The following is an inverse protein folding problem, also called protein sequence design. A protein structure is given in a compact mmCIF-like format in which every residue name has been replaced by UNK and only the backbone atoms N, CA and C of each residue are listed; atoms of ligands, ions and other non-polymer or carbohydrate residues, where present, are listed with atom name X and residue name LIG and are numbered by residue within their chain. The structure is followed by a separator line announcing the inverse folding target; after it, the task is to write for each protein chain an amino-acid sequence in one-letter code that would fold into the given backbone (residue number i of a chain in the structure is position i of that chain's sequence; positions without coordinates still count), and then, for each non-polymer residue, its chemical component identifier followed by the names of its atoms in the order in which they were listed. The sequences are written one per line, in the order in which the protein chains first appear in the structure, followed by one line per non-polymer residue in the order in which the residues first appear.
data_IF_070326984406
#
_entry.id   IF_070326984406
#
_cell.length_a   1.000
_cell.length_b   1.000
_cell.length_c   1.000
_cell.angle_alpha   90.00
_cell.angle_beta   90.00
_cell.angle_gamma   90.00
#
_symmetry.space_group_name_H-M   'P 1'
#
loop_
_entity.id
_entity.type
_entity.pdbx_description
1 polymer ?
#
# COMPACT_ATOMS: atom_id res chain seq x y z
N UNK A 1 5.54 10.77 -4.71
CA UNK A 1 4.89 9.97 -4.85
C UNK A 1 5.66 8.99 -5.72
N UNK A 2 5.88 9.15 -7.09
CA UNK A 2 6.94 8.28 -7.68
C UNK A 2 7.72 7.85 -7.04
N UNK A 3 8.57 8.60 -6.19
CA UNK A 3 10.01 7.97 -5.66
C UNK A 3 9.91 7.06 -4.68
N UNK A 4 8.98 7.45 -3.92
CA UNK A 4 7.82 6.42 -2.73
C UNK A 4 7.86 5.25 -3.34
N UNK A 5 6.85 5.02 -4.64
CA UNK A 5 6.64 4.01 -5.13
C UNK A 5 7.76 2.81 -5.76
N UNK A 6 9.05 4.18 -6.10
CA UNK A 6 10.12 2.78 -6.41
C UNK A 6 10.80 2.62 -5.52
N UNK A 7 10.74 3.49 -4.38
CA UNK A 7 11.50 2.90 -3.10
C UNK A 7 11.00 1.83 -2.49
N UNK A 8 9.40 1.79 -2.48
CA UNK A 8 8.47 1.02 -1.91
C UNK A 8 9.11 -1.00 -2.85
N UNK A 9 8.85 -0.32 -3.91
CA UNK A 9 8.76 -1.67 -5.16
C UNK A 9 10.20 -2.54 -5.36
N UNK A 10 11.16 -1.68 -5.10
CA UNK A 10 12.76 -2.32 -4.92
C UNK A 10 12.97 -3.17 -3.89
N UNK A 11 12.17 -2.54 -2.66
CA UNK A 11 12.56 -3.30 -1.56
C UNK A 11 11.57 -4.24 -1.52
N UNK A 12 9.90 -4.24 -1.84
CA UNK A 12 9.25 -5.41 -2.04
C UNK A 12 9.92 -6.31 -2.92
N UNK A 13 10.57 -6.53 -3.86
CA UNK A 13 11.00 -7.14 -4.86
C UNK A 13 12.31 -7.63 -4.19
N UNK A 14 13.01 -6.85 -3.44
CA UNK A 14 14.29 -7.94 -2.82
C UNK A 14 13.56 -8.60 -1.68
N UNK A 15 12.37 -8.41 -0.91
CA UNK A 15 11.97 -9.33 -0.36
C UNK A 15 11.16 -10.45 -0.93
N UNK A 16 11.11 -10.53 -1.99
CA UNK A 16 10.58 -11.63 -2.58
C UNK A 16 11.36 -12.45 -2.99
N UNK A 17 12.96 -12.34 -3.03
CA UNK A 17 13.85 -13.28 -2.99
C UNK A 17 13.92 -13.69 -1.70
N UNK A 18 13.80 -13.08 -0.56
CA UNK A 18 14.86 -13.84 0.55
C UNK A 18 13.59 -14.41 1.63
N UNK A 19 12.05 -14.06 1.29
CA UNK A 19 11.22 -15.08 1.87
C UNK A 19 10.55 -15.47 0.73
N UNK A 20 10.34 -17.15 1.54
CA UNK A 20 9.72 -17.89 0.26
C UNK A 20 7.93 -18.16 1.04
N UNK A 21 6.75 -18.24 0.31
CA UNK A 21 6.75 -17.99 -0.85
C UNK A 21 6.85 -16.76 -0.86
N UNK A 22 7.61 -15.81 -2.15
CA UNK A 22 7.88 -14.61 -2.36
C UNK A 22 6.78 -14.34 -3.44
N UNK A 23 5.82 -14.84 -3.99
CA UNK A 23 4.76 -14.54 -4.52
C UNK A 23 3.62 -13.19 -3.70
N UNK A 24 3.54 -13.59 -2.33
CA UNK A 24 2.73 -12.53 -1.51
C UNK A 24 3.73 -11.04 -2.12
N UNK A 25 4.84 -10.91 -1.75
CA UNK A 25 5.28 -9.78 -2.02
C UNK A 25 5.15 -9.23 -3.53
N UNK A 26 5.21 -10.14 -4.21
CA UNK A 26 4.90 -9.83 -6.12
C UNK A 26 3.10 -9.23 -5.96
N UNK A 27 2.40 -9.57 -5.26
CA UNK A 27 0.69 -9.44 -5.41
C UNK A 27 0.59 -8.29 -4.75
N UNK A 28 1.49 -7.80 -3.49
CA UNK A 28 1.48 -6.30 -3.12
C UNK A 28 1.90 -5.25 -3.69
N UNK A 29 2.94 -5.60 -4.36
CA UNK A 29 3.68 -4.68 -5.16
C UNK A 29 2.74 -4.77 -6.56
N UNK A 30 2.36 -5.29 -7.23
CA UNK A 30 0.70 -5.14 -8.29
C UNK A 30 -0.53 -4.35 -7.99
N UNK A 31 -0.87 -4.92 -6.88
CA UNK A 31 -2.21 -4.48 -5.75
C UNK A 31 -1.43 -2.45 -6.00
N UNK A 32 -0.40 -2.53 -5.63
CA UNK A 32 -0.03 -1.11 -5.20
C UNK A 32 0.72 -0.03 -6.63
N UNK A 33 0.70 -0.70 -7.52
CA UNK A 33 1.26 -0.38 -8.87
C UNK A 33 -0.37 -0.03 -9.47
N UNK A 34 -0.76 -1.57 -9.79
CA UNK A 34 -2.80 -1.32 -10.13
C UNK A 34 -3.72 0.18 -10.07
N UNK A 35 -3.39 0.19 -8.61
CA UNK A 35 -4.34 0.71 -7.67
C UNK A 35 -4.13 2.37 -7.99
N UNK A 36 -2.80 2.96 -8.24
CA UNK A 36 -2.36 3.60 -8.28
C UNK A 36 -2.81 4.29 -9.72
N UNK A 37 -2.18 3.12 -10.55
CA UNK A 37 -2.44 3.60 -12.56
C UNK A 37 -3.99 3.53 -12.41
N UNK A 38 -4.95 2.94 -12.07
CA UNK A 38 -6.61 3.18 -12.05
C UNK A 38 -6.93 4.56 -11.64
N UNK A 39 -6.02 5.02 -10.53
CA UNK A 39 -6.55 6.19 -9.85
C UNK A 39 -5.88 7.56 -10.70
N UNK A 40 -4.67 7.78 -11.67
CA UNK A 40 -4.32 8.31 -12.37
C UNK A 40 -5.16 8.18 -13.50
N UNK A 41 -5.21 7.15 -14.08
CA UNK A 41 -6.18 6.79 -15.59
C UNK A 41 -7.83 7.66 -15.29
N UNK A 42 -8.49 7.48 -13.95
CA UNK A 42 -9.53 7.72 -13.83
C UNK A 42 -9.70 9.44 -13.53
N UNK A 43 -8.70 9.94 -12.91
CA UNK A 43 -8.37 11.48 -12.89
C UNK A 43 -8.51 11.93 -14.63
N UNK A 44 -7.55 11.38 -15.50
CA UNK A 44 -7.33 11.36 -17.06
C UNK A 44 -8.56 11.80 -17.73
N UNK A 45 -9.20 11.05 -17.77
CA UNK A 45 -10.79 10.34 -17.96
C UNK A 45 -11.55 11.02 -17.91
N UNK A 46 -11.82 12.04 -16.50
CA UNK A 46 -12.90 12.94 -15.80
C UNK A 46 -12.56 14.29 -16.16
N UNK A 47 -11.28 14.51 -17.09
CA UNK A 47 -10.58 16.19 -17.46
C UNK A 47 -10.76 16.79 -16.12
N UNK A 48 -10.76 16.28 -14.88
CA UNK A 48 -10.31 17.28 -13.86
C UNK A 48 -9.05 17.41 -13.52
N UNK A 49 -8.79 18.94 -13.43
CA UNK A 49 -7.23 19.40 -13.59
C UNK A 49 -6.74 19.16 -12.68
N UNK A 50 -7.30 18.78 -11.32
CA UNK A 50 -6.36 18.40 -9.76
C UNK A 50 -7.01 16.75 -9.50
N UNK A 51 -6.21 15.99 -9.41
CA UNK A 51 -6.14 14.51 -8.84
C UNK A 51 -6.43 14.30 -7.45
N UNK A 52 -6.33 15.71 -6.53
CA UNK A 52 -7.06 15.87 -5.52
C UNK A 52 -8.15 16.69 -5.02
N UNK A 53 -9.23 16.58 -6.07
CA UNK A 53 -10.71 16.85 -5.82
C UNK A 53 -11.45 15.42 -5.95
N UNK A 54 -10.91 14.93 -4.47
CA UNK A 54 -11.81 14.08 -3.98
C UNK A 54 -13.11 14.23 -3.01
N UNK A 55 -14.20 15.24 -3.71
CA UNK A 55 -15.38 15.44 -3.43
C UNK A 55 -16.69 14.82 -3.38
N UNK A 56 -16.46 13.39 -4.41
CA UNK A 56 -17.42 13.17 -4.55
C UNK A 56 -17.46 11.46 -4.08
N UNK A 57 -16.33 11.01 -3.24
CA UNK A 57 -15.78 9.68 -3.01
C UNK A 57 -16.32 9.24 -1.51
N UNK A 58 -17.61 8.25 -1.49
CA UNK A 58 -18.16 7.98 -0.52
C UNK A 58 -17.56 7.71 0.54
N UNK A 59 -16.28 6.83 0.42
CA UNK A 59 -15.46 6.63 1.52
C UNK A 59 -14.63 7.46 2.27
N UNK A 60 -15.46 7.60 3.27
CA UNK A 60 -14.74 8.49 4.76
C UNK A 60 -13.30 8.25 5.24
N UNK A 61 -12.41 7.05 4.87
CA UNK A 61 -11.34 6.77 4.93
C UNK A 61 -10.46 7.08 4.18
N UNK A 62 -10.79 7.41 2.78
CA UNK A 62 -10.31 7.80 1.64
C UNK A 62 -10.34 9.54 1.85
N UNK A 63 -11.19 10.02 2.35
CA UNK A 63 -11.39 11.83 2.78
C UNK A 63 -10.50 11.92 3.98
N UNK A 64 -10.46 10.85 5.08
CA UNK A 64 -9.13 11.26 5.61
C UNK A 64 -7.85 11.05 5.21
N UNK A 65 -7.50 9.98 4.53
CA UNK A 65 -6.56 9.91 3.83
C UNK A 65 -5.79 11.07 3.11
N UNK A 66 -6.40 11.77 2.42
CA UNK A 66 -5.83 12.89 1.49
C UNK A 66 -6.08 13.88 2.08
N UNK A 67 -7.31 14.20 2.93
CA UNK A 67 -7.63 15.47 3.95
C UNK A 67 -6.47 15.78 5.08
N UNK A 68 -5.82 14.65 5.24
CA UNK A 68 -5.30 14.47 6.85
C UNK A 68 -3.61 14.28 6.35
N UNK A 69 -2.66 14.89 5.96
CA UNK A 69 -0.94 15.04 5.41
C UNK A 69 -0.57 14.20 6.64
N UNK A 70 -0.71 14.11 8.05
CA UNK A 70 0.40 13.04 8.84
C UNK A 70 -0.32 11.97 8.58
N UNK A 71 -1.24 11.70 8.94
CA UNK A 71 -1.60 10.10 8.57
C UNK A 71 -1.40 9.77 7.19
N UNK A 72 -1.39 10.12 6.05
CA UNK A 72 -1.25 9.35 5.00
C UNK A 72 0.54 9.01 5.28
N UNK A 73 1.80 10.50 5.55
CA UNK A 73 2.61 10.10 6.12
C UNK A 73 2.94 8.73 6.84
N UNK A 74 2.15 8.68 8.06
CA UNK A 74 2.40 7.78 9.24
C UNK A 74 2.04 6.44 8.34
N UNK A 75 1.19 6.57 7.28
CA UNK A 75 0.70 5.07 6.69
C UNK A 75 1.93 4.78 5.81
N UNK A 76 2.67 5.81 4.73
CA UNK A 76 3.79 5.56 4.21
C UNK A 76 5.10 5.28 5.11
N UNK A 77 5.19 5.79 6.63
CA UNK A 77 6.62 5.12 6.92
C UNK A 77 6.51 4.28 7.41
N UNK A 78 5.19 4.07 8.20
CA UNK A 78 4.81 2.43 8.49
C UNK A 78 5.16 1.35 7.66
N UNK A 79 4.52 1.15 6.42
CA UNK A 79 5.03 0.45 5.24
C UNK A 79 6.38 0.48 5.06
N UNK A 80 7.24 1.42 4.88
CA UNK A 80 8.60 1.36 4.47
C UNK A 80 9.12 0.49 5.62
N UNK A 81 8.92 1.08 7.12
CA UNK A 81 9.48 0.70 8.18
C UNK A 81 9.46 -0.64 8.33
N UNK A 82 8.19 -1.34 7.88
CA UNK A 82 7.45 -2.90 8.26
C UNK A 82 8.46 -3.82 7.47
N UNK A 83 8.77 -2.87 6.14
CA UNK A 83 9.90 -3.74 5.12
C UNK A 83 11.15 -3.77 5.21
N UNK A 84 11.65 -3.01 5.91
CA UNK A 84 12.94 -2.93 6.59
C UNK A 84 13.33 -4.01 7.20
N UNK A 85 12.40 -4.01 8.76
CA UNK A 85 12.10 -4.86 9.96
C UNK A 85 12.48 -6.12 9.31
N UNK A 86 11.40 -6.16 8.13
CA UNK A 86 11.38 -7.35 7.72
C UNK A 86 12.77 -8.13 6.91
N UNK A 87 13.34 -6.97 6.04
CA UNK A 87 14.63 -7.28 5.55
C UNK A 87 15.08 -7.67 6.47
N UNK A 88 15.74 -6.43 7.83
CA UNK A 88 16.80 -7.16 8.57
C UNK A 88 16.91 -8.18 9.31
N UNK A 89 15.94 -8.91 9.51
CA UNK A 89 15.42 -9.81 10.36
C UNK A 89 15.11 -11.19 9.11
N UNK A 90 15.49 -10.92 7.79
CA UNK A 90 15.87 -12.16 6.79
C UNK A 90 17.54 -12.63 6.84
N UNK A 91 17.13 -13.85 7.55
CA UNK A 91 18.52 -15.10 7.47
C UNK A 91 19.14 -15.56 6.16
N UNK A 92 19.73 -16.24 6.35
CA UNK A 92 20.68 -16.72 4.80
C UNK A 92 20.43 -17.56 4.34
N UNK A 93 19.61 -18.14 5.39
CA UNK A 93 18.20 -19.62 5.13
C UNK A 93 16.86 -19.11 4.92
N UNK A 94 16.63 -19.36 3.46
CA UNK A 94 15.18 -18.98 3.26
C UNK A 94 14.23 -19.24 4.04
N UNK A 95 13.59 -18.28 5.17
CA UNK A 95 12.72 -18.30 6.40
C UNK A 95 11.64 -17.89 5.62
N UNK A 96 10.26 -18.91 6.21
CA UNK A 96 9.15 -18.68 6.35
C UNK A 96 8.86 -17.20 6.83
N UNK A 97 7.67 -16.34 6.06
CA UNK A 97 7.40 -15.61 7.03
C UNK A 97 6.91 -15.00 8.39
N UNK A 98 6.44 -16.50 8.59
CA UNK A 98 5.56 -17.29 9.63
C UNK A 98 6.75 -17.05 11.14
N UNK A 99 7.86 -17.84 10.60
CA UNK A 99 8.76 -18.01 11.65
C UNK A 99 9.52 -16.55 12.04
N UNK A 100 9.76 -16.25 10.74
CA UNK A 100 10.13 -14.23 11.15
C UNK A 100 9.69 -13.33 11.96
N UNK A 101 8.00 -13.38 11.99
CA UNK A 101 6.97 -13.23 12.92
C UNK A 101 7.15 -13.50 14.09
N UNK A 102 7.51 -14.81 14.50
CA UNK A 102 7.60 -15.37 15.20
C UNK A 102 8.75 -15.50 16.20
N UNK A 103 9.44 -14.95 15.36
CA UNK A 103 11.08 -14.69 16.09
C UNK A 103 10.83 -13.04 16.71
N UNK A 104 10.24 -12.15 15.89
CA UNK A 104 10.06 -10.67 16.44
C UNK A 104 9.23 -10.36 17.44
N UNK A 105 8.04 -11.68 17.27
CA UNK A 105 7.02 -11.64 18.51
C UNK A 105 8.03 -12.14 20.08
N UNK A 106 8.62 -12.44 20.05
CA UNK A 106 9.46 -13.46 21.01
C UNK A 106 10.67 -11.88 21.77
N UNK A 107 11.09 -10.97 20.55
CA UNK A 107 12.04 -10.30 20.99
C UNK A 107 11.25 -9.46 22.35
N UNK A 108 12.28 -8.27 22.75
CA UNK A 108 11.61 -7.35 23.97
C UNK A 108 10.21 -6.73 23.52
N UNK A 109 9.73 -6.24 24.99
CA UNK A 109 7.88 -5.51 24.23
C UNK A 109 7.90 -4.31 23.27
N UNK A 110 9.44 -3.57 23.63
CA UNK A 110 9.15 -2.84 22.27
C UNK A 110 9.51 -2.75 21.10
N UNK A 111 10.05 -3.68 20.73
CA UNK A 111 10.00 -4.35 19.61
C UNK A 111 8.73 -4.73 18.97
N UNK A 112 8.31 -5.30 19.63
CA UNK A 112 7.08 -5.95 19.57
C UNK A 112 5.90 -4.96 19.69
N UNK A 113 5.38 -3.72 19.92
CA UNK A 113 4.77 -2.87 20.16
C UNK A 113 5.04 -2.00 18.47
N UNK A 114 6.66 -1.79 18.09
CA UNK A 114 7.11 -1.12 17.37
C UNK A 114 6.51 -1.87 15.90
N UNK A 115 6.64 -3.40 15.80
CA UNK A 115 6.46 -4.23 15.02
C UNK A 115 4.67 -3.85 14.48
N UNK A 116 4.23 -4.08 15.73
CA UNK A 116 2.47 -4.19 15.91
C UNK A 116 2.08 -2.98 15.48
N UNK A 117 2.66 -1.38 15.49
CA UNK A 117 2.07 -0.23 14.99
C UNK A 117 2.20 -0.11 13.34
N UNK A 118 3.57 -0.59 13.34
CA UNK A 118 4.01 -0.43 11.95
C UNK A 118 2.73 -1.46 11.03
N UNK A 119 2.60 -2.67 11.55
CA UNK A 119 1.93 -3.87 10.77
C UNK A 119 0.41 -3.36 10.63
N UNK A 120 -0.10 -2.28 11.64
CA UNK A 120 -1.23 -1.42 11.54
C UNK A 120 -1.51 -0.44 10.70
N UNK A 121 -0.16 0.12 10.15
CA UNK A 121 -0.32 1.29 9.41
C UNK A 121 0.15 0.79 7.97
N UNK A 122 0.69 -0.55 7.57
CA UNK A 122 0.56 -1.44 6.37
C UNK A 122 -0.79 -1.69 6.36
N UNK A 123 -1.44 -1.87 7.06
CA UNK A 123 -2.49 -2.82 6.88
C UNK A 123 -3.96 -1.43 6.30
N UNK A 124 -3.79 -0.57 7.07
CA UNK A 124 -4.98 0.59 6.55
C UNK A 124 -4.20 0.89 5.40
N UNK A 125 -2.68 1.01 4.69
CA UNK A 125 -2.31 1.23 3.39
C UNK A 125 -2.54 0.63 2.38
N UNK A 126 -2.88 -1.28 2.56
CA UNK A 126 -3.67 -2.04 1.43
C UNK A 126 -5.38 -1.99 1.64
N UNK A 127 -5.84 -1.80 2.52
CA UNK A 127 -7.17 -1.49 2.72
C UNK A 127 -7.40 0.27 1.78
N UNK A 128 -6.21 1.03 1.99
CA UNK A 128 -6.57 2.02 0.98
C UNK A 128 -6.38 2.37 -0.36
N UNK A 129 -5.14 1.01 -0.70
CA UNK A 129 -4.67 1.14 -2.12
C UNK A 129 -6.07 0.27 -2.94
N UNK A 130 -7.12 -1.11 -2.04
CA UNK A 130 -8.25 -1.81 -2.76
C UNK A 130 -9.12 -0.40 -2.86
N UNK A 131 -9.69 0.14 -1.83
CA UNK A 131 -10.44 1.69 -2.01
C UNK A 131 -10.06 1.88 -3.28
N UNK A 132 -9.02 2.56 -3.32
CA UNK A 132 -8.65 3.43 -4.46
C UNK A 132 -8.94 3.06 -5.68
N UNK A 133 -8.48 1.53 -5.21
CA UNK A 133 -8.25 0.92 -7.31
C UNK A 133 -10.22 0.44 -7.63
N UNK A 134 -10.73 0.61 -6.33
CA UNK A 134 -12.24 0.59 -6.63
C UNK A 134 -13.20 1.38 -6.99
N UNK A 135 -12.86 2.65 -6.20
CA UNK A 135 -13.46 4.25 -6.69
C UNK A 135 -13.11 4.36 -8.32
N UNK A 136 -11.97 4.42 -8.45
CA UNK A 136 -11.28 4.58 -9.84
C UNK A 136 -11.99 3.62 -11.05
N UNK A 137 -11.93 2.37 -10.66
CA UNK A 137 -12.93 1.02 -11.62
C UNK A 137 -14.33 1.96 -11.59
N UNK A 138 -15.23 2.24 -10.74
CA UNK A 138 -15.84 3.02 -10.47
C UNK A 138 -16.52 4.45 -11.42
N UNK A 139 -15.21 4.92 -11.16
CA UNK A 139 -15.64 6.65 -11.98
C UNK A 139 -15.33 6.00 -13.04
N UNK A 140 -13.92 5.04 -13.72
CA UNK A 140 -14.09 4.70 -15.37
C UNK A 140 -15.35 3.94 -16.37
N UNK A 141 -16.38 3.29 -15.17
CA UNK A 141 -17.73 2.79 -15.71
C UNK A 141 -18.69 3.79 -15.47
N UNK A 142 -18.87 4.86 -14.94
CA UNK A 142 -19.25 6.11 -14.70
C UNK A 142 -19.15 7.28 -16.20
N UNK A 143 -17.63 6.77 -16.33
CA UNK A 143 -17.54 7.75 -17.57
C UNK A 143 -17.68 6.81 -19.14
N UNK A 144 -17.51 5.88 -19.29
CA UNK A 144 -17.89 4.96 -20.40
C UNK A 144 -19.72 4.72 -20.60
N UNK A 145 -19.84 4.95 -19.46
CA UNK A 145 -21.57 4.54 -19.45
C UNK A 145 -22.20 6.09 -20.25
N UNK A 146 -21.74 7.33 -19.97
CA UNK A 146 -21.73 8.27 -20.47
C UNK A 146 -21.29 8.71 -21.96
N UNK A 147 -20.17 7.85 -22.25
CA UNK A 147 -20.04 7.97 -23.60
C UNK A 147 -20.71 7.41 -24.53
N UNK A 148 -21.48 5.77 -24.16
CA UNK A 148 -22.56 5.39 -25.07
C UNK A 148 -23.25 5.53 -25.73
N UNK A 149 -24.11 6.91 -24.92
CA UNK A 149 -24.96 7.67 -25.28
C UNK A 149 -24.98 8.59 -26.21
#
# INVERSE_FOLDING_TARGET
MVTDRVSTACLLALLSQFYRPGLVFILLLGLDITSHWFQMYSSFLSGKTSHKDVKHTGNGLLKLYYGYRPFMAFCCVASEVLYIILFLYADAKSTSLLNTCRGILKESPLVVFMFISTLIGWALKQVINVIQMKTAADACVAYDSKRGK
#
